data_IF_365885729155
#
_entry.id   IF_365885729155
#
_cell.length_a   1.000
_cell.length_b   1.000
_cell.length_c   1.000
_cell.angle_alpha   90.00
_cell.angle_beta   90.00
_cell.angle_gamma   90.00
#
_symmetry.space_group_name_H-M   'P 1'
#
loop_
_entity.id
_entity.type
_entity.pdbx_description
1 polymer ?
#
# COMPACT_ATOMS: atom_id res chain seq x y z
N UNK A 1 -21.48 -17.90 -11.23
CA UNK A 1 -22.91 -17.80 -10.84
C UNK A 1 -22.50 -17.76 -8.67
N UNK A 2 -22.48 -18.97 -8.84
CA UNK A 2 -21.54 -19.70 -7.37
C UNK A 2 -20.96 -18.69 -6.36
N UNK A 3 -20.47 -18.11 -6.36
CA UNK A 3 -19.40 -17.03 -5.90
C UNK A 3 -20.40 -16.20 -5.24
N UNK A 4 -21.11 -15.28 -6.11
CA UNK A 4 -21.93 -14.10 -5.25
C UNK A 4 -23.07 -14.94 -4.72
N UNK A 5 -23.47 -15.72 -4.20
CA UNK A 5 -24.56 -16.88 -3.94
C UNK A 5 -23.82 -17.04 -2.14
N UNK A 6 -22.38 -17.59 -2.45
CA UNK A 6 -21.58 -18.06 -1.07
C UNK A 6 -21.53 -16.78 -0.55
N UNK A 7 -21.16 -15.69 -0.88
CA UNK A 7 -20.83 -14.37 -0.10
C UNK A 7 -22.00 -14.02 0.26
N UNK A 8 -23.34 -13.91 -0.35
CA UNK A 8 -24.67 -13.72 0.56
C UNK A 8 -24.84 -13.99 1.33
N UNK A 9 -25.03 -15.69 1.33
CA UNK A 9 -24.94 -16.23 2.18
C UNK A 9 -24.08 -16.13 3.52
N UNK A 10 -22.78 -16.25 3.09
CA UNK A 10 -21.79 -15.59 4.41
C UNK A 10 -22.67 -14.43 5.18
N UNK A 11 -22.50 -13.51 4.35
CA UNK A 11 -23.21 -11.81 4.81
C UNK A 11 -24.34 -12.58 5.62
N UNK A 12 -25.32 -13.18 5.53
CA UNK A 12 -26.58 -13.12 6.29
C UNK A 12 -25.87 -14.10 7.74
N UNK A 13 -25.35 -15.00 7.66
CA UNK A 13 -24.99 -15.59 8.85
C UNK A 13 -24.52 -14.79 9.87
N UNK A 14 -23.51 -13.79 9.12
CA UNK A 14 -22.28 -13.14 9.95
C UNK A 14 -23.17 -11.99 10.31
N UNK A 15 -24.37 -10.93 9.95
CA UNK A 15 -25.35 -10.17 10.30
C UNK A 15 -26.14 -10.31 11.42
N UNK A 16 -26.19 -10.24 12.86
CA UNK A 16 -26.31 -10.26 13.89
C UNK A 16 -28.22 -9.07 13.92
N UNK A 17 -28.67 -8.88 12.72
CA UNK A 17 -29.66 -7.73 12.74
C UNK A 17 -29.97 -7.72 11.07
N UNK A 18 -31.29 -6.69 11.32
CA UNK A 18 -32.01 -6.58 9.83
C UNK A 18 -31.35 -5.67 8.78
N UNK A 19 -29.82 -5.16 8.97
CA UNK A 19 -29.26 -4.59 8.35
C UNK A 19 -27.70 -4.75 8.30
N UNK A 20 -27.31 -5.38 7.03
CA UNK A 20 -25.95 -5.80 7.02
C UNK A 20 -25.30 -4.27 7.27
N UNK A 21 -24.19 -4.19 7.92
CA UNK A 21 -23.17 -3.31 8.12
C UNK A 21 -22.26 -3.60 7.93
N UNK A 22 -21.21 -2.52 7.26
CA UNK A 22 -20.02 -2.99 6.83
C UNK A 22 -18.87 -3.59 7.91
N UNK A 23 -19.11 -3.74 8.89
CA UNK A 23 -18.51 -4.61 10.04
C UNK A 23 -18.64 -5.62 9.92
N UNK A 24 -20.02 -6.04 9.30
CA UNK A 24 -20.48 -7.32 8.69
C UNK A 24 -20.21 -8.16 7.54
N UNK A 25 -18.95 -7.09 7.20
CA UNK A 25 -18.70 -7.88 5.59
C UNK A 25 -16.93 -8.24 5.77
N UNK A 26 -16.91 -9.80 5.34
CA UNK A 26 -15.66 -10.34 5.86
C UNK A 26 -14.84 -9.70 4.69
N UNK A 27 -13.61 -9.86 5.22
CA UNK A 27 -12.60 -9.67 4.28
C UNK A 27 -12.45 -10.52 2.84
N UNK A 28 -12.03 -9.78 1.65
CA UNK A 28 -11.77 -8.54 1.56
C UNK A 28 -12.48 -7.40 1.03
N UNK A 29 -13.74 -7.69 1.06
CA UNK A 29 -14.56 -6.56 0.34
C UNK A 29 -15.03 -5.33 1.22
N UNK A 30 -14.56 -5.45 2.69
CA UNK A 30 -15.29 -4.56 3.35
C UNK A 30 -14.44 -3.09 3.09
N UNK A 31 -13.60 -2.79 1.90
CA UNK A 31 -13.02 -1.45 1.50
C UNK A 31 -11.81 -1.63 2.10
N UNK A 32 -11.30 -2.24 1.51
CA UNK A 32 -9.55 -1.99 1.31
C UNK A 32 -9.37 -1.33 0.25
N UNK A 33 -8.84 -0.20 -0.17
CA UNK A 33 -8.87 0.07 -1.52
C UNK A 33 -7.75 -1.17 -2.08
N UNK A 34 -8.75 -1.35 -3.32
CA UNK A 34 -8.36 -2.55 -3.90
C UNK A 34 -6.56 -2.44 -4.45
N UNK A 35 -5.63 -3.09 -4.05
CA UNK A 35 -4.62 -3.70 -4.27
C UNK A 35 -5.21 -4.64 -4.84
N UNK A 36 -6.32 -4.82 -5.78
CA UNK A 36 -5.68 -6.31 -6.74
C UNK A 36 -6.03 -6.06 -7.69
N UNK A 37 -4.45 -5.75 -8.28
CA UNK A 37 -3.42 -5.48 -9.50
C UNK A 37 -2.27 -6.19 -8.67
N UNK A 38 -1.95 -7.49 -8.74
CA UNK A 38 -1.04 -8.37 -8.75
C UNK A 38 -1.37 -9.58 -8.26
N UNK A 39 -1.25 -10.34 -9.20
CA UNK A 39 -1.30 -11.89 -8.55
C UNK A 39 0.07 -12.66 -7.92
N UNK A 40 0.16 -13.00 -6.67
CA UNK A 40 1.66 -13.31 -6.22
C UNK A 40 1.09 -13.15 -4.69
N UNK A 41 1.75 -14.32 -4.19
CA UNK A 41 1.19 -14.99 -2.96
C UNK A 41 1.51 -14.20 -1.91
N UNK A 42 0.45 -13.84 -0.90
CA UNK A 42 1.39 -13.86 0.09
C UNK A 42 1.84 -13.00 1.70
N UNK A 43 1.75 -12.02 0.80
CA UNK A 43 1.96 -10.62 1.93
C UNK A 43 0.50 -10.51 3.12
N UNK A 44 0.68 -10.36 4.08
CA UNK A 44 -0.62 -9.49 4.87
C UNK A 44 -0.60 -8.09 4.62
N UNK A 45 -1.73 -7.42 4.42
CA UNK A 45 -1.54 -6.16 4.14
C UNK A 45 -1.03 -5.27 5.68
N UNK A 46 -0.14 -4.95 5.24
CA UNK A 46 0.57 -4.28 6.86
C UNK A 46 -0.48 -3.13 6.87
N UNK A 47 -0.47 -3.22 8.81
CA UNK A 47 -1.61 -2.18 9.68
C UNK A 47 -1.76 -1.11 8.89
N UNK A 48 -3.13 -0.59 9.19
CA UNK A 48 -3.19 0.95 8.62
C UNK A 48 -1.77 2.19 9.73
N UNK A 49 -1.16 2.27 8.97
CA UNK A 49 -0.26 3.33 9.78
C UNK A 49 -0.79 4.62 9.99
N UNK A 50 -1.30 4.67 11.50
CA UNK A 50 -1.48 5.99 12.17
C UNK A 50 -0.20 6.73 11.98
N UNK A 51 -0.52 8.07 11.33
CA UNK A 51 0.29 9.47 11.40
C UNK A 51 0.00 9.95 12.72
N UNK A 52 0.68 10.69 13.50
CA UNK A 52 0.08 11.81 14.11
C UNK A 52 0.46 13.46 13.84
N UNK A 53 1.27 13.49 12.10
CA UNK A 53 1.12 14.80 11.79
C UNK A 53 1.29 14.62 10.18
N UNK A 54 1.25 15.37 9.25
CA UNK A 54 0.85 15.87 7.76
C UNK A 54 2.25 15.36 7.44
N UNK A 55 3.23 15.98 8.38
CA UNK A 55 4.68 15.93 8.06
C UNK A 55 5.29 14.11 8.01
N UNK A 56 4.66 13.28 8.73
CA UNK A 56 5.06 12.10 9.10
C UNK A 56 4.40 11.50 7.66
N UNK A 57 3.24 11.76 8.04
CA UNK A 57 2.41 10.73 6.76
C UNK A 57 2.85 11.45 5.08
N UNK A 58 3.02 12.57 5.09
CA UNK A 58 4.27 12.48 3.68
C UNK A 58 5.17 12.02 3.49
N UNK A 59 6.27 12.06 4.78
CA UNK A 59 7.58 11.16 4.99
C UNK A 59 7.60 10.07 4.71
N UNK A 60 6.92 8.97 4.97
CA UNK A 60 6.38 7.62 4.96
C UNK A 60 5.97 7.24 3.53
N UNK A 61 4.98 8.37 2.98
CA UNK A 61 4.55 8.44 1.47
C UNK A 61 5.90 8.72 0.64
N UNK A 62 7.12 9.25 0.64
CA UNK A 62 7.99 9.78 -0.13
C UNK A 62 9.00 8.52 0.07
N UNK A 63 9.22 8.17 1.41
CA UNK A 63 9.69 7.00 1.46
C UNK A 63 9.33 5.50 0.75
N UNK A 64 8.20 5.29 0.74
CA UNK A 64 7.42 4.14 0.26
C UNK A 64 8.09 4.10 -1.35
N UNK A 65 7.53 5.81 -1.91
CA UNK A 65 7.62 6.01 -3.61
C UNK A 65 8.73 6.17 -3.75
N UNK A 66 9.77 6.05 -2.99
CA UNK A 66 11.22 6.04 -3.28
C UNK A 66 12.09 4.79 -3.24
N UNK A 67 12.00 4.17 -2.38
CA UNK A 67 11.91 2.58 -2.53
C UNK A 67 11.71 2.04 -3.28
N UNK A 68 10.09 2.04 -3.70
CA UNK A 68 9.45 1.43 -4.69
C UNK A 68 9.65 1.73 -6.19
N UNK A 69 10.33 3.11 -6.36
CA UNK A 69 11.18 3.36 -7.86
C UNK A 69 12.60 3.27 -8.20
N UNK A 70 13.11 2.90 -6.44
CA UNK A 70 14.89 2.39 -6.95
C UNK A 70 14.38 1.28 -6.91
N UNK A 71 13.63 0.60 -6.29
CA UNK A 71 13.21 -1.28 -6.88
C UNK A 71 13.43 -1.78 -8.36
N UNK A 72 12.23 -1.17 -8.90
CA UNK A 72 12.35 -0.67 -10.18
C UNK A 72 13.52 -0.57 -11.26
N UNK A 73 14.34 0.15 -10.84
CA UNK A 73 15.24 0.89 -11.24
C UNK A 73 16.65 0.36 -10.76
N UNK A 74 16.27 -1.15 -10.44
CA UNK A 74 17.44 -1.84 -9.86
C UNK A 74 18.52 -1.14 -8.96
N UNK A 75 17.92 -0.22 -7.85
CA UNK A 75 18.91 0.48 -7.14
C UNK A 75 19.76 1.64 -8.12
N UNK A 76 19.80 1.99 -9.00
CA UNK A 76 20.05 3.04 -10.25
C UNK A 76 19.67 4.71 -9.69
N UNK A 77 20.18 5.23 -8.57
CA UNK A 77 19.87 6.46 -8.31
C UNK A 77 19.75 7.41 -9.43
N UNK A 78 20.70 7.65 -10.00
CA UNK A 78 20.50 8.08 -11.43
C UNK A 78 19.17 8.00 -12.32
N UNK A 79 18.75 6.95 -12.90
CA UNK A 79 18.00 6.45 -13.78
C UNK A 79 16.44 6.86 -12.59
N UNK A 80 16.49 6.59 -11.62
CA UNK A 80 15.38 6.92 -10.58
C UNK A 80 15.27 8.49 -10.57
N UNK A 81 16.15 9.07 -10.49
CA UNK A 81 16.26 10.90 -10.25
C UNK A 81 15.45 10.70 -11.39
N UNK A 82 15.94 10.92 -13.00
CA UNK A 82 15.13 11.21 -14.58
C UNK A 82 13.73 10.71 -14.14
N UNK A 83 13.63 8.66 -13.62
CA UNK A 83 12.25 8.45 -13.85
C UNK A 83 11.26 9.43 -12.65
N UNK A 84 11.55 10.16 -11.52
CA UNK A 84 10.94 10.59 -10.29
C UNK A 84 10.72 12.05 -10.72
N UNK A 85 11.73 12.47 -12.30
CA UNK A 85 11.73 14.67 -12.46
C UNK A 85 12.22 15.14 -11.57
N UNK A 86 13.20 14.73 -10.75
CA UNK A 86 14.00 14.90 -9.65
C UNK A 86 15.36 14.86 -9.89
N UNK A 87 16.38 16.12 -9.65
CA UNK A 87 17.59 16.22 -9.38
C UNK A 87 18.82 15.10 -8.76
N UNK A 88 19.68 14.62 -9.47
CA UNK A 88 19.97 13.44 -8.17
C UNK A 88 20.85 13.77 -7.13
N UNK A 89 21.29 14.91 -6.91
CA UNK A 89 21.55 15.37 -5.77
C UNK A 89 20.56 15.69 -4.87
N UNK A 90 19.52 15.97 -5.23
CA UNK A 90 18.11 15.96 -4.38
C UNK A 90 17.58 14.55 -3.88
N UNK A 91 17.57 13.98 -4.63
CA UNK A 91 16.76 12.69 -4.67
C UNK A 91 18.01 11.56 -3.52
N UNK A 92 19.24 12.27 -3.78
CA UNK A 92 20.08 11.78 -2.37
C UNK A 92 19.91 11.99 -1.27
N UNK A 93 19.97 13.11 -1.56
CA UNK A 93 19.50 14.25 0.11
C UNK A 93 18.37 13.16 0.72
N UNK A 94 17.21 13.50 -0.07
CA UNK A 94 16.08 12.39 0.18
C UNK A 94 16.00 11.26 0.83
N UNK A 95 17.22 10.04 0.20
CA UNK A 95 17.50 8.82 0.60
C UNK A 95 18.52 8.53 1.83
N UNK A 96 18.88 9.63 2.09
CA UNK A 96 19.93 9.88 3.04
C UNK A 96 18.78 10.36 4.55
N UNK A 97 17.86 11.09 4.44
CA UNK A 97 17.21 12.17 5.33
C UNK A 97 16.11 11.01 5.80
N UNK A 98 15.75 10.08 4.56
CA UNK A 98 14.30 9.24 4.85
C UNK A 98 15.22 7.64 5.45
N UNK A 99 16.27 7.80 5.69
CA UNK A 99 17.03 6.37 5.90
C UNK A 99 16.65 5.44 4.91
N UNK A 100 16.76 5.45 3.73
CA UNK A 100 16.75 4.27 2.56
C UNK A 100 17.86 3.60 2.12
N UNK A 101 17.62 2.30 3.22
CA UNK A 101 18.84 1.39 2.38
C UNK A 101 19.33 1.09 1.02
N UNK A 102 20.58 1.34 0.47
CA UNK A 102 20.62 1.24 -1.45
C UNK A 102 21.06 0.55 -1.32
N UNK A 103 20.81 -0.87 -1.28
CA UNK A 103 21.68 -2.21 -1.93
C UNK A 103 22.42 -1.58 -2.51
N UNK A 104 24.01 -1.33 -2.92
CA UNK A 104 24.41 -0.92 -3.91
C UNK A 104 25.53 -2.21 -4.29
#
# INVERSE_FOLDING_TARGET
MRELRNIIERLIIMSSGPTIKLEDVPPPLNGTPASHLSGGAGTPPAPPRHYSSMKEARAAFEREFIVQKLKENNGNVSKTADAVGMERSNLHRKIKALRIETES
#
